data_IF_342552224896
#
_entry.id   IF_342552224896
#
_cell.length_a   1.000
_cell.length_b   1.000
_cell.length_c   1.000
_cell.angle_alpha   90.00
_cell.angle_beta   90.00
_cell.angle_gamma   90.00
#
_symmetry.space_group_name_H-M   'P 1'
#
loop_
_entity.id
_entity.type
_entity.pdbx_description
1 polymer ?
#
# COMPACT_ATOMS: atom_id res chain seq x y z
N UNK A 1 54.68 44.11 -32.98
CA UNK A 1 53.22 43.97 -33.79
C UNK A 1 53.66 43.31 -35.14
N UNK A 2 52.84 42.20 -35.31
CA UNK A 2 51.80 41.71 -35.30
C UNK A 2 51.39 40.15 -34.59
N UNK A 3 50.76 39.95 -33.51
CA UNK A 3 50.94 38.66 -33.44
C UNK A 3 49.41 37.61 -34.16
N UNK A 4 49.93 36.58 -34.23
CA UNK A 4 49.30 35.27 -34.97
C UNK A 4 48.98 33.96 -33.91
N UNK A 5 47.52 33.91 -33.61
CA UNK A 5 46.83 33.27 -32.31
C UNK A 5 46.49 31.65 -33.21
N UNK A 6 45.86 31.42 -32.02
CA UNK A 6 45.02 29.58 -32.49
C UNK A 6 45.91 28.47 -32.84
N UNK A 7 45.60 27.47 -32.58
CA UNK A 7 44.22 26.94 -31.66
C UNK A 7 45.34 25.38 -30.92
N UNK A 8 45.07 25.13 -29.35
CA UNK A 8 45.36 23.78 -28.68
C UNK A 8 44.04 23.27 -29.06
N UNK A 9 44.64 21.99 -29.78
CA UNK A 9 43.11 20.90 -29.66
C UNK A 9 42.92 19.93 -28.53
N UNK A 10 42.24 20.30 -27.63
CA UNK A 10 42.54 19.96 -26.29
C UNK A 10 41.31 18.62 -26.69
N UNK A 11 42.00 17.53 -26.54
CA UNK A 11 40.98 16.34 -26.90
C UNK A 11 40.35 16.09 -25.64
N UNK A 12 39.02 16.13 -26.52
CA UNK A 12 38.00 15.56 -25.25
C UNK A 12 37.64 14.58 -24.52
N UNK A 13 38.66 13.45 -23.75
CA UNK A 13 38.42 12.40 -23.14
C UNK A 13 36.81 12.49 -23.03
N UNK A 14 35.89 11.87 -24.06
CA UNK A 14 34.36 11.51 -23.62
C UNK A 14 34.30 10.33 -22.27
N UNK A 15 34.70 10.77 -21.00
CA UNK A 15 33.99 9.66 -20.35
C UNK A 15 32.19 9.52 -20.01
N UNK A 16 32.14 8.46 -21.08
CA UNK A 16 30.75 8.01 -20.81
C UNK A 16 30.28 7.05 -19.62
N UNK A 17 30.92 7.74 -18.26
CA UNK A 17 30.21 6.98 -16.98
C UNK A 17 28.85 7.04 -17.09
N UNK A 18 28.27 5.55 -17.53
CA UNK A 18 27.29 4.98 -16.93
C UNK A 18 26.97 5.06 -15.70
N UNK A 19 25.79 6.37 -15.98
CA UNK A 19 24.98 6.72 -14.20
C UNK A 19 24.40 5.46 -14.52
N UNK A 20 24.44 4.48 -14.49
CA UNK A 20 23.49 3.49 -13.95
C UNK A 20 22.38 3.74 -12.78
N UNK A 21 21.55 4.90 -12.96
CA UNK A 21 20.74 4.64 -11.31
C UNK A 21 20.61 3.52 -10.91
N UNK A 22 21.40 3.45 -9.66
CA UNK A 22 21.21 2.64 -8.65
C UNK A 22 19.72 2.34 -8.49
N UNK A 23 18.70 1.56 -8.68
CA UNK A 23 18.00 1.40 -8.18
C UNK A 23 17.71 0.36 -7.01
N UNK A 24 18.43 0.55 -6.08
CA UNK A 24 19.00 -0.66 -4.79
C UNK A 24 18.73 -0.20 -3.74
N UNK A 25 18.05 1.44 -3.42
CA UNK A 25 17.15 1.96 -2.38
C UNK A 25 15.76 2.24 -2.55
N UNK A 26 15.37 2.12 -3.89
CA UNK A 26 14.17 2.61 -4.00
C UNK A 26 12.21 1.50 -3.38
N UNK A 27 11.56 1.67 -3.23
CA UNK A 27 10.67 0.81 -2.75
C UNK A 27 10.36 -0.06 -3.84
N UNK A 28 9.95 -1.21 -4.36
CA UNK A 28 9.45 -1.87 -5.13
C UNK A 28 8.01 -1.16 -5.37
N UNK A 29 7.77 -1.48 -7.35
CA UNK A 29 7.24 -1.19 -7.52
C UNK A 29 5.62 -1.99 -6.77
N UNK A 30 5.38 -3.71 -6.80
CA UNK A 30 4.86 -4.07 -6.20
C UNK A 30 4.53 -3.89 -5.14
N UNK A 31 5.18 -3.26 -3.96
CA UNK A 31 4.91 -2.95 -2.63
C UNK A 31 4.00 -1.88 -2.42
N UNK A 32 4.70 -0.62 -3.42
CA UNK A 32 4.20 0.61 -4.02
C UNK A 32 2.59 0.62 -3.94
N UNK A 33 2.65 -0.66 -5.35
CA UNK A 33 0.47 -0.34 -5.89
C UNK A 33 -0.09 -1.18 -4.46
N UNK A 34 0.83 -2.01 -3.89
CA UNK A 34 -0.07 -2.73 -2.18
C UNK A 34 -0.27 -1.76 -1.03
N UNK A 35 0.75 -1.20 -1.23
CA UNK A 35 0.57 0.05 -0.03
C UNK A 35 -0.51 0.91 -0.64
N UNK A 36 -0.49 1.26 -1.65
CA UNK A 36 -1.78 2.38 -1.98
C UNK A 36 -3.46 1.61 -1.86
N UNK A 37 -3.23 0.51 -2.28
CA UNK A 37 -4.69 -0.50 -2.55
C UNK A 37 -4.82 -0.84 -1.15
N UNK A 38 -4.05 -1.13 -0.09
CA UNK A 38 -4.33 -1.39 1.59
C UNK A 38 -4.73 0.18 1.92
N UNK A 39 -4.09 1.26 1.95
CA UNK A 39 -4.38 2.57 2.45
C UNK A 39 -4.92 3.13 1.98
N UNK A 40 -5.31 3.80 0.65
CA UNK A 40 -6.34 4.32 0.40
C UNK A 40 -7.58 4.38 0.26
N UNK A 41 -8.64 5.17 0.98
CA UNK A 41 -9.51 4.76 1.52
C UNK A 41 -10.98 6.17 0.95
N UNK A 42 -11.86 5.94 0.68
CA UNK A 42 -12.56 5.04 0.03
C UNK A 42 -12.40 4.11 -0.87
N UNK A 43 -12.47 2.70 -1.31
CA UNK A 43 -11.98 2.14 -2.05
C UNK A 43 -12.94 1.18 -2.13
N UNK A 44 -14.23 1.28 -2.91
CA UNK A 44 -15.57 0.52 -2.82
C UNK A 44 -15.19 -0.82 -3.75
N UNK A 45 -14.19 -0.94 -4.61
CA UNK A 45 -14.29 -1.91 -5.05
C UNK A 45 -13.57 -2.78 -4.37
N UNK A 46 -12.86 -2.52 -3.46
CA UNK A 46 -11.79 -3.41 -3.17
C UNK A 46 -12.27 -3.90 -1.32
N UNK A 47 -13.14 -2.78 -0.82
CA UNK A 47 -14.13 -3.23 0.76
C UNK A 47 -15.24 -2.54 0.42
N UNK A 48 -16.44 -3.09 0.78
CA UNK A 48 -17.29 -3.28 1.37
C UNK A 48 -17.60 -3.70 2.65
N UNK A 49 -18.11 -2.77 3.18
CA UNK A 49 -18.45 -2.78 4.80
C UNK A 49 -20.08 -3.13 4.47
N UNK A 50 -19.62 -4.92 4.80
CA UNK A 50 -20.94 -6.03 5.02
C UNK A 50 -21.16 -6.22 5.78
N UNK A 51 -22.00 -5.53 6.56
CA UNK A 51 -22.95 -6.31 8.42
C UNK A 51 -23.03 -7.60 8.29
N UNK A 52 -22.11 -8.25 8.99
CA UNK A 52 -22.56 -9.64 9.20
C UNK A 52 -23.11 -9.85 10.67
N UNK A 53 -24.75 -9.92 10.59
CA UNK A 53 -25.15 -10.01 11.91
C UNK A 53 -25.08 -11.60 12.54
N UNK A 54 -24.20 -11.92 13.09
CA UNK A 54 -24.03 -12.92 13.92
C UNK A 54 -24.34 -12.68 14.79
N UNK A 55 -25.40 -13.12 15.68
CA UNK A 55 -26.63 -13.10 16.87
C UNK A 55 -27.17 -14.34 16.95
N UNK A 56 -27.67 -14.09 18.65
CA UNK A 56 -28.36 -15.26 19.19
C UNK A 56 -30.00 -14.57 18.71
N UNK A 57 -30.50 -15.57 18.21
CA UNK A 57 -31.74 -14.96 17.32
C UNK A 57 -32.07 -14.10 16.18
N UNK A 58 -31.18 -14.27 15.27
CA UNK A 58 -30.59 -14.26 13.72
C UNK A 58 -30.78 -15.37 12.99
N UNK A 59 -32.12 -15.82 12.38
CA UNK A 59 -32.59 -16.06 11.26
C UNK A 59 -31.02 -17.02 10.71
N UNK A 60 -31.28 -18.24 10.71
CA UNK A 60 -30.18 -18.90 9.97
C UNK A 60 -30.69 -18.83 8.55
N UNK A 61 -29.54 -18.24 7.66
CA UNK A 61 -29.35 -17.89 6.49
C UNK A 61 -29.95 -18.93 5.23
N UNK A 62 -30.62 -18.31 4.65
CA UNK A 62 -31.04 -19.46 3.29
C UNK A 62 -29.95 -19.90 2.26
N UNK A 63 -30.66 -20.25 1.21
CA UNK A 63 -29.78 -20.48 -0.12
C UNK A 63 -29.03 -19.26 -0.48
N UNK A 64 -30.12 -18.24 -0.96
CA UNK A 64 -30.39 -17.69 -1.28
C UNK A 64 -29.15 -16.23 -1.05
N UNK A 65 -29.44 -16.13 0.64
CA UNK A 65 -28.42 -15.41 1.57
C UNK A 65 -26.61 -16.01 1.32
N UNK A 66 -26.94 -17.91 1.38
CA UNK A 66 -25.84 -18.42 1.19
C UNK A 66 -25.13 -17.95 -0.03
N UNK A 67 -25.61 -18.13 -1.16
CA UNK A 67 -24.98 -18.19 -2.26
C UNK A 67 -24.94 -16.56 -3.11
N UNK A 68 -25.51 -15.85 -2.57
CA UNK A 68 -25.06 -14.13 -1.92
C UNK A 68 -23.76 -13.92 -1.60
N UNK A 69 -23.75 -14.30 -0.70
CA UNK A 69 -22.46 -14.39 0.31
C UNK A 69 -21.33 -14.96 -0.28
N UNK A 70 -21.02 -15.99 -0.75
CA UNK A 70 -20.53 -16.49 -1.69
C UNK A 70 -19.75 -16.25 -2.78
N UNK A 71 -20.93 -15.52 -3.78
CA UNK A 71 -20.70 -14.80 -4.86
C UNK A 71 -20.16 -13.01 -4.20
N UNK A 72 -20.51 -12.43 -3.24
CA UNK A 72 -19.59 -11.38 -2.56
C UNK A 72 -17.95 -11.50 -2.29
N UNK A 73 -18.04 -12.52 -1.51
CA UNK A 73 -16.34 -13.05 -1.33
C UNK A 73 -15.73 -13.27 -2.59
N UNK A 74 -16.32 -14.27 -3.50
CA UNK A 74 -15.63 -14.01 -5.08
C UNK A 74 -15.09 -13.25 -5.47
N UNK A 75 -16.39 -11.93 -5.58
CA UNK A 75 -16.53 -10.95 -6.25
C UNK A 75 -15.05 -9.93 -5.44
N UNK A 76 -14.93 -9.46 -4.15
CA UNK A 76 -14.05 -9.50 -3.78
C UNK A 76 -12.67 -9.52 -3.46
N UNK A 77 -12.37 -11.39 -3.72
CA UNK A 77 -11.11 -12.00 -4.23
C UNK A 77 -10.61 -11.91 -5.58
N UNK A 78 -11.86 -11.30 -6.68
CA UNK A 78 -11.64 -11.04 -8.39
C UNK A 78 -10.54 -9.72 -8.00
N UNK A 79 -11.52 -8.98 -7.31
CA UNK A 79 -11.22 -7.38 -7.34
C UNK A 79 -9.65 -7.50 -6.33
N UNK A 80 -9.57 -7.90 -5.72
CA UNK A 80 -7.74 -8.03 -4.84
C UNK A 80 -6.82 -8.76 -6.08
N UNK A 81 -7.58 -9.77 -6.01
CA UNK A 81 -6.47 -10.63 -7.41
C UNK A 81 -5.93 -9.52 -8.75
N UNK A 82 -7.23 -8.68 -9.43
CA UNK A 82 -7.11 -8.03 -10.35
C UNK A 82 -6.02 -6.87 -9.80
N UNK A 83 -5.94 -6.28 -8.44
CA UNK A 83 -5.62 -4.90 -8.56
C UNK A 83 -4.07 -5.28 -7.94
N UNK A 84 -3.78 -6.45 -7.23
CA UNK A 84 -2.84 -6.66 -6.25
C UNK A 84 -2.30 -8.14 -6.71
N UNK A 85 -2.70 -9.50 -6.90
CA UNK A 85 -2.61 -10.18 -7.24
C UNK A 85 -0.97 -10.52 -8.39
N UNK A 86 -0.58 -9.89 -9.08
CA UNK A 86 0.19 -9.80 -9.88
C UNK A 86 1.85 -9.57 -8.69
N UNK A 87 1.34 -8.85 -7.76
CA UNK A 87 2.79 -8.32 -6.46
C UNK A 87 2.99 -9.66 -5.39
N UNK A 88 2.35 -10.43 -5.98
CA UNK A 88 3.06 -11.67 -4.72
C UNK A 88 3.68 -12.94 -5.47
N UNK A 89 4.38 -13.50 -4.41
CA UNK A 89 5.00 -14.82 -5.08
C UNK A 89 4.16 -15.79 -4.76
N UNK A 90 4.46 -16.85 -5.42
CA UNK A 90 3.56 -17.91 -6.00
C UNK A 90 2.83 -18.51 -4.62
N UNK A 91 1.79 -18.52 -4.51
CA UNK A 91 0.99 -18.85 -3.56
C UNK A 91 0.95 -17.98 -2.22
N UNK A 92 1.02 -16.92 -2.19
CA UNK A 92 1.01 -16.21 -1.08
C UNK A 92 -0.27 -14.95 -0.98
N UNK A 93 -0.81 -14.89 -2.38
CA UNK A 93 -1.94 -13.84 -2.48
C UNK A 93 -2.90 -14.30 -1.40
N UNK A 94 -3.19 -15.69 -1.78
CA UNK A 94 -4.27 -16.36 -0.80
C UNK A 94 -3.65 -15.92 0.28
N UNK A 95 -2.60 -15.86 0.80
CA UNK A 95 -2.41 -15.84 2.26
C UNK A 95 -2.50 -13.85 2.82
N UNK A 96 -1.96 -13.18 1.89
CA UNK A 96 -2.60 -11.46 2.15
C UNK A 96 -4.03 -11.25 2.34
N UNK A 97 -4.67 -12.08 1.17
CA UNK A 97 -6.68 -11.66 1.20
C UNK A 97 -6.65 -12.72 2.83
N UNK A 98 -6.20 -13.27 3.37
CA UNK A 98 -6.84 -13.48 4.82
C UNK A 98 -6.55 -13.05 5.77
N UNK A 99 -5.32 -12.08 5.38
CA UNK A 99 -4.62 -11.17 6.58
C UNK A 99 -5.71 -9.56 6.69
N UNK A 100 -5.09 -9.36 8.22
CA UNK A 100 -5.97 -7.95 8.73
C UNK A 100 -5.16 -6.48 7.76
N UNK A 101 -4.00 -6.84 8.03
CA UNK A 101 -3.52 -5.59 7.09
C UNK A 101 -4.06 -5.10 5.55
N UNK A 102 -4.47 -6.14 5.05
CA UNK A 102 -5.36 -5.73 3.71
C UNK A 102 -6.70 -4.87 4.11
N UNK A 103 -7.46 -4.99 5.21
CA UNK A 103 -8.58 -4.37 5.39
C UNK A 103 -8.37 -3.32 6.89
N UNK A 104 -7.04 -3.28 7.20
CA UNK A 104 -6.65 -2.38 8.10
C UNK A 104 -7.31 -0.66 8.31
N UNK A 105 -6.27 -0.09 7.51
CA UNK A 105 -6.93 1.50 6.76
C UNK A 105 -8.40 1.44 6.36
N UNK A 106 -9.17 0.53 5.68
CA UNK A 106 -10.41 0.77 4.92
C UNK A 106 -11.42 0.56 5.94
N UNK A 107 -11.57 -0.52 6.54
CA UNK A 107 -12.45 -0.70 7.69
C UNK A 107 -12.10 0.74 9.12
N UNK A 108 -11.24 1.12 9.36
CA UNK A 108 -10.97 1.99 10.15
C UNK A 108 -10.89 3.05 9.57
N UNK A 109 -10.77 3.45 8.32
CA UNK A 109 -11.52 5.28 8.18
C UNK A 109 -12.99 4.98 7.50
N UNK A 110 -13.87 3.63 7.64
CA UNK A 110 -15.18 3.83 7.81
C UNK A 110 -16.01 3.85 9.29
N UNK A 111 -15.37 3.37 10.29
CA UNK A 111 -15.78 3.38 11.43
C UNK A 111 -14.99 5.00 12.08
N UNK A 112 -14.18 5.61 11.75
CA UNK A 112 -13.79 6.94 11.83
C UNK A 112 -14.56 7.97 11.02
N UNK A 113 -15.18 7.77 10.06
CA UNK A 113 -15.75 8.84 8.80
C UNK A 113 -15.01 9.15 8.02
N UNK A 114 -13.83 9.21 7.70
CA UNK A 114 -12.37 9.97 7.19
C UNK A 114 -11.92 9.04 5.90
N UNK A 115 -11.86 9.87 5.47
CA UNK A 115 -10.86 9.35 4.27
C UNK A 115 -9.25 9.00 4.10
N UNK A 116 -8.19 8.53 3.38
CA UNK A 116 -7.01 7.85 3.82
C UNK A 116 -6.34 8.16 2.45
N UNK A 117 -5.32 8.86 2.04
CA UNK A 117 -4.62 8.97 1.17
C UNK A 117 -3.21 8.91 1.31
N UNK A 118 -2.46 7.77 0.28
CA UNK A 118 -0.89 7.91 0.84
C UNK A 118 -0.14 9.33 0.08
N UNK A 119 0.57 9.90 1.48
CA UNK A 119 1.51 11.03 0.63
C UNK A 119 2.92 10.96 0.15
N UNK A 120 3.66 9.74 1.41
CA UNK A 120 4.78 9.03 0.94
C UNK A 120 4.82 7.82 1.63
N UNK A 121 5.83 7.05 0.51
CA UNK A 121 6.11 6.02 1.06
C UNK A 121 7.85 6.33 1.19
N UNK A 122 8.52 5.70 2.05
CA UNK A 122 9.88 5.83 2.31
C UNK A 122 10.74 4.35 2.90
N UNK A 123 11.52 3.84 1.87
CA UNK A 123 12.71 2.51 2.33
C UNK A 123 13.57 3.28 3.80
N UNK A 124 13.11 2.57 4.77
CA UNK A 124 13.82 2.88 6.22
C UNK A 124 15.33 1.95 6.33
N UNK A 125 15.20 1.21 6.27
CA UNK A 125 16.09 -0.26 6.35
C UNK A 125 15.79 -1.65 5.10
N UNK A 126 16.58 -1.95 4.80
CA UNK A 126 16.76 -3.33 3.92
C UNK A 126 17.95 -4.06 4.43
N UNK A 127 17.16 -5.23 5.17
CA UNK A 127 17.95 -6.53 5.69
C UNK A 127 17.81 -7.98 5.12
N UNK A 128 18.54 -8.48 4.29
CA UNK A 128 18.15 -9.73 3.75
C UNK A 128 17.39 -9.62 2.90
N UNK A 129 15.92 -10.37 3.30
CA UNK A 129 14.99 -10.05 2.08
C UNK A 129 13.57 -9.06 2.96
N UNK A 130 14.38 -8.46 3.95
CA UNK A 130 13.28 -8.16 4.71
C UNK A 130 13.24 -6.27 4.25
N UNK A 131 12.34 -5.46 4.06
CA UNK A 131 12.41 -3.66 4.18
C UNK A 131 11.31 -3.64 4.95
N UNK A 132 11.55 -2.60 5.99
CA UNK A 132 10.99 -1.44 6.89
C UNK A 132 11.20 -0.18 6.26
N UNK A 133 9.70 -0.16 6.26
CA UNK A 133 8.89 0.49 4.93
C UNK A 133 8.27 2.02 6.32
N UNK A 134 8.21 3.17 5.97
CA UNK A 134 7.56 4.10 6.57
C UNK A 134 6.58 5.14 5.48
N UNK A 135 5.47 4.94 6.07
CA UNK A 135 4.70 5.48 4.94
C UNK A 135 3.71 6.43 5.75
N UNK A 136 3.40 7.51 5.47
CA UNK A 136 2.73 8.52 5.75
C UNK A 136 1.59 8.33 5.10
N UNK A 137 0.52 8.77 5.85
CA UNK A 137 -1.07 8.56 5.61
C UNK A 137 -1.20 9.63 6.23
N UNK A 138 -2.01 10.57 4.78
CA UNK A 138 -3.27 11.84 5.35
C UNK A 138 -4.54 11.26 5.23
N UNK A 139 -5.07 11.64 6.66
CA UNK A 139 -6.49 11.02 7.10
C UNK A 139 -7.27 12.43 6.98
N UNK A 140 -8.50 12.52 6.38
CA UNK A 140 -9.63 13.75 6.19
C UNK A 140 -10.56 13.18 6.42
N UNK A 141 -11.47 13.79 7.55
CA UNK A 141 -12.53 13.92 7.66
C UNK A 141 -13.45 13.92 6.59
N UNK A 142 -14.71 12.78 6.39
CA UNK A 142 -15.32 12.95 5.51
C UNK A 142 -17.02 13.59 6.14
N UNK A 143 -17.53 15.08 6.03
CA UNK A 143 -18.71 15.50 6.26
C UNK A 143 -18.36 16.35 7.41
N UNK A 144 -17.47 16.85 8.13
CA UNK A 144 -17.41 18.24 8.84
C UNK A 144 -17.28 19.62 8.46
N UNK A 145 -18.14 20.01 9.34
CA UNK A 145 -18.39 21.81 8.60
C UNK A 145 -16.67 22.22 8.84
N UNK A 146 -15.95 21.96 9.51
CA UNK A 146 -14.58 22.04 9.52
C UNK A 146 -13.71 20.86 8.84
N UNK A 147 -13.14 20.35 7.94
CA UNK A 147 -12.71 19.57 7.83
C UNK A 147 -10.92 19.12 8.63
N UNK A 148 -11.20 18.33 9.44
CA UNK A 148 -9.60 17.88 10.01
C UNK A 148 -8.92 16.94 9.47
N UNK A 149 -7.19 17.51 9.02
CA UNK A 149 -6.36 16.49 8.34
C UNK A 149 -5.78 16.20 9.32
N UNK A 150 -5.22 14.93 9.21
CA UNK A 150 -4.08 14.72 9.99
C UNK A 150 -3.21 13.41 9.03
N UNK A 151 -1.38 13.80 9.81
CA UNK A 151 -0.72 12.92 9.29
C UNK A 151 -0.39 12.04 10.00
N UNK A 152 -0.25 10.23 9.95
CA UNK A 152 0.54 9.29 10.61
C UNK A 152 1.69 8.80 9.74
N UNK A 153 2.74 8.40 10.61
CA UNK A 153 3.94 8.11 10.09
C UNK A 153 3.51 6.50 10.45
N UNK A 154 3.06 5.60 9.44
CA UNK A 154 3.04 4.37 9.96
C UNK A 154 4.48 3.73 9.58
N UNK A 155 4.41 2.40 9.97
CA UNK A 155 5.89 1.52 9.74
C UNK A 155 4.70 0.41 9.53
N UNK A 156 5.72 -0.43 8.59
CA UNK A 156 5.64 -1.56 7.91
C UNK A 156 6.75 -2.29 8.00
N UNK A 157 7.03 -3.67 7.88
CA UNK A 157 7.43 -4.75 7.30
C UNK A 157 7.03 -5.75 6.02
N UNK A 158 7.75 -5.56 5.00
CA UNK A 158 7.23 -6.13 4.06
C UNK A 158 8.14 -7.61 3.97
N UNK A 159 7.96 -8.69 3.71
CA UNK A 159 9.20 -10.06 3.43
C UNK A 159 8.68 -10.01 1.99
N UNK A 160 9.86 -9.93 0.90
CA UNK A 160 9.95 -10.41 -0.14
C UNK A 160 10.82 -11.50 -1.00
N UNK A 161 10.29 -12.02 -2.07
CA UNK A 161 10.80 -13.35 -2.59
C UNK A 161 12.73 -12.91 -2.98
N UNK A 162 13.29 -13.97 -2.63
CA UNK A 162 14.80 -13.55 -2.60
C UNK A 162 15.96 -13.71 -4.13
N UNK A 163 14.55 -14.34 -4.91
CA UNK A 163 15.23 -14.55 -6.14
C UNK A 163 14.28 -13.30 -6.80
N UNK A 164 13.20 -13.17 -6.30
CA UNK A 164 12.09 -11.96 -7.47
C UNK A 164 12.37 -10.72 -6.07
N UNK A 165 12.70 -9.47 -5.79
CA UNK A 165 12.19 -8.57 -5.15
C UNK A 165 11.19 -7.83 -5.36
N UNK A 166 11.19 -8.21 -6.53
CA UNK A 166 9.53 -7.61 -6.79
C UNK A 166 8.59 -8.15 -6.23
N UNK A 167 8.78 -9.13 -5.83
CA UNK A 167 7.54 -10.11 -5.36
C UNK A 167 7.38 -10.22 -3.77
N UNK A 168 6.10 -9.95 -3.34
CA UNK A 168 5.52 -9.82 -2.19
C UNK A 168 5.75 -11.83 -1.55
N UNK A 169 5.98 -11.79 -0.16
CA UNK A 169 5.93 -12.73 0.74
C UNK A 169 4.85 -12.52 1.54
N UNK A 170 5.13 -11.43 2.44
CA UNK A 170 4.18 -10.96 3.49
C UNK A 170 4.57 -9.12 3.38
N UNK A 171 2.99 -8.99 4.04
CA UNK A 171 3.31 -7.53 4.41
C UNK A 171 2.59 -6.97 5.88
N UNK A 172 3.19 -6.76 6.70
CA UNK A 172 2.74 -6.51 8.37
C UNK A 172 2.77 -5.20 8.45
N UNK A 173 1.93 -4.44 9.33
CA UNK A 173 1.89 -3.23 9.95
C UNK A 173 2.36 -3.57 11.14
N UNK A 174 2.89 -2.76 11.43
CA UNK A 174 3.91 -2.78 12.70
C UNK A 174 3.54 -1.51 13.89
N UNK A 175 3.38 -0.37 13.11
CA UNK A 175 3.59 0.84 14.01
C UNK A 175 2.29 1.40 13.12
N UNK A 176 0.88 1.88 13.66
CA UNK A 176 -0.46 2.58 12.84
C UNK A 176 -0.36 3.98 13.27
N UNK A 177 0.83 4.60 14.48
CA UNK A 177 0.64 5.88 14.96
C UNK A 177 -0.35 6.38 15.81
N UNK A 178 -1.42 5.31 16.28
CA UNK A 178 -2.54 5.30 16.84
C UNK A 178 -3.77 6.29 15.56
N UNK A 179 -3.27 5.71 14.85
CA UNK A 179 -4.16 5.90 13.56
C UNK A 179 -6.42 5.21 13.90
N UNK A 180 -5.89 3.89 14.39
CA UNK A 180 -7.05 3.32 15.29
C UNK A 180 -7.81 3.96 15.87
N UNK A 181 -7.22 4.64 16.92
CA UNK A 181 -7.71 5.47 17.94
C UNK A 181 -8.07 7.45 17.57
N UNK A 182 -8.03 7.13 16.71
CA UNK A 182 -8.07 8.91 15.88
C UNK A 182 -9.52 8.97 15.95
N UNK A 183 -10.26 8.73 17.05
CA UNK A 183 -11.79 9.67 16.86
C UNK A 183 -11.92 10.57 16.82
N UNK A 184 -12.47 11.28 15.84
CA UNK A 184 -13.24 12.13 15.15
C UNK A 184 -14.45 12.62 15.33
N UNK A 185 -15.12 11.95 16.55
CA UNK A 185 -16.57 12.08 16.97
C UNK A 185 -16.37 12.71 18.40
N UNK A 186 -15.44 13.20 18.59
CA UNK A 186 -15.07 14.25 20.30
C UNK A 186 -15.48 15.68 20.22
#
# INVERSE_FOLDING_TARGET
MKRNIRIIVMGAFVINALIGCSKQNEVPDSTTKLLHAIVESPNEELYHAQPTEIGIGTDVPDEEEIEATQKAVEEEKNAWDETVGDCFAKGMFDTFLNSQERIYFLGASDVNGCQTSVKKIELVEKNDNIQHIKVTVQAETSDYKEAETKDFETEWRVIYDKDDPELIQTIELTDDDGFWEWNVKK
#
